data_IF_588680490364
#
_entry.id   IF_588680490364
#
_cell.length_a   1.000
_cell.length_b   1.000
_cell.length_c   1.000
_cell.angle_alpha   90.00
_cell.angle_beta   90.00
_cell.angle_gamma   90.00
#
_symmetry.space_group_name_H-M   'P 1'
#
loop_
_entity.id
_entity.type
_entity.pdbx_description
1 polymer ?
#
# COMPACT_ATOMS: atom_id res chain seq x y z
N UNK A 1 -25.33 -2.26 -7.90
CA UNK A 1 -24.39 -3.42 -7.95
C UNK A 1 -24.05 -2.52 -6.55
N UNK A 2 -23.82 -2.81 -5.43
CA UNK A 2 -23.21 -2.21 -3.90
C UNK A 2 -22.15 -2.79 -3.67
N UNK A 3 -21.58 -2.50 -2.59
CA UNK A 3 -20.06 -2.59 -2.46
C UNK A 3 -20.04 -3.50 -1.60
N UNK A 4 -20.07 -4.63 -2.01
CA UNK A 4 -19.76 -5.63 -0.70
C UNK A 4 -18.63 -5.61 0.82
N UNK A 5 -19.37 -5.02 1.88
CA UNK A 5 -18.67 -4.88 2.73
C UNK A 5 -19.58 -5.58 4.21
N UNK A 6 -18.54 -5.90 5.15
CA UNK A 6 -18.99 -5.91 6.43
C UNK A 6 -19.05 -4.94 6.97
N UNK A 7 -20.15 -5.25 8.05
CA UNK A 7 -20.01 -4.13 9.48
C UNK A 7 -18.50 -4.40 10.09
N UNK A 8 -18.12 -3.13 10.45
CA UNK A 8 -16.68 -3.46 11.32
C UNK A 8 -17.05 -3.97 12.38
N UNK A 9 -16.73 -5.10 13.52
CA UNK A 9 -16.96 -6.14 14.45
C UNK A 9 -15.71 -6.12 15.66
N UNK A 10 -14.91 -5.43 15.08
CA UNK A 10 -13.29 -5.26 16.32
C UNK A 10 -12.80 -6.91 15.43
N UNK A 11 -12.75 -7.53 14.86
CA UNK A 11 -12.27 -9.01 14.27
C UNK A 11 -12.14 -8.66 12.83
N UNK A 12 -10.72 -8.47 12.28
CA UNK A 12 -10.32 -8.18 11.26
C UNK A 12 -9.86 -9.31 10.81
N UNK A 13 -10.37 -9.63 9.40
CA UNK A 13 -10.26 -11.08 8.84
C UNK A 13 -9.57 -10.44 7.37
N UNK A 14 -8.14 -11.16 7.17
CA UNK A 14 -8.14 -10.71 5.68
C UNK A 14 -8.53 -10.32 4.73
N UNK A 15 -7.97 -9.72 3.59
CA UNK A 15 -8.97 -9.84 2.65
C UNK A 15 -10.49 -9.25 2.62
N UNK A 16 -11.27 -9.14 3.67
CA UNK A 16 -12.33 -8.64 3.86
C UNK A 16 -12.17 -7.40 4.14
N UNK A 17 -13.17 -6.48 3.43
CA UNK A 17 -13.30 -5.22 3.41
C UNK A 17 -14.59 -4.83 4.45
N UNK A 18 -14.37 -3.92 5.47
CA UNK A 18 -15.31 -3.48 6.20
C UNK A 18 -15.66 -2.07 6.40
N UNK A 19 -17.08 -1.81 6.61
CA UNK A 19 -17.59 -0.47 7.05
C UNK A 19 -17.61 0.42 7.89
N UNK A 20 -17.51 1.43 8.41
CA UNK A 20 -17.32 1.67 9.19
C UNK A 20 -18.00 3.26 9.92
N UNK A 21 -19.16 2.83 10.29
CA UNK A 21 -19.94 4.51 10.79
C UNK A 21 -19.21 5.07 11.66
N UNK A 22 -18.19 5.23 12.48
CA UNK A 22 -18.02 6.07 13.63
C UNK A 22 -16.62 6.09 13.75
N UNK A 23 -16.23 6.88 14.29
CA UNK A 23 -14.65 7.08 14.89
C UNK A 23 -14.30 5.48 15.21
N UNK A 24 -13.14 5.16 15.05
CA UNK A 24 -12.42 3.35 15.52
C UNK A 24 -10.51 3.75 15.39
N UNK A 25 -10.31 3.14 16.72
CA UNK A 25 -9.50 2.54 16.38
C UNK A 25 -9.06 1.47 15.71
N UNK A 26 -8.06 1.13 15.37
CA UNK A 26 -8.25 -0.16 14.73
C UNK A 26 -6.50 -0.96 15.07
N UNK A 27 -6.30 -1.55 15.85
CA UNK A 27 -5.33 -2.61 15.59
C UNK A 27 -4.67 -3.77 14.40
N UNK A 28 -3.85 -3.28 13.64
CA UNK A 28 -3.04 -4.23 13.00
C UNK A 28 -1.61 -4.90 13.53
N UNK A 29 -1.52 -6.23 13.25
CA UNK A 29 -0.33 -7.00 13.47
C UNK A 29 -0.08 -7.45 13.04
N UNK A 30 1.44 -7.84 12.55
CA UNK A 30 2.40 -8.60 12.08
C UNK A 30 2.89 -9.81 12.70
N UNK A 31 2.62 -11.01 12.79
CA UNK A 31 3.55 -11.95 13.51
C UNK A 31 5.09 -12.15 12.71
N UNK A 32 5.63 -12.25 13.03
CA UNK A 32 6.85 -12.63 12.51
C UNK A 32 7.91 -13.59 13.41
N UNK A 33 8.86 -14.45 13.13
CA UNK A 33 9.72 -15.52 13.20
C UNK A 33 10.29 -15.00 15.08
N UNK A 34 10.66 -13.61 14.72
CA UNK A 34 11.33 -13.14 16.04
C UNK A 34 10.39 -12.04 16.70
N UNK A 35 9.34 -11.85 16.56
CA UNK A 35 8.69 -10.91 17.64
C UNK A 35 7.36 -10.56 16.66
N UNK A 36 6.31 -9.81 17.26
CA UNK A 36 5.29 -9.28 16.67
C UNK A 36 5.46 -8.02 16.24
N UNK A 37 5.11 -7.42 14.77
CA UNK A 37 4.88 -5.96 14.57
C UNK A 37 3.79 -5.49 14.74
N UNK A 38 3.21 -4.34 15.85
CA UNK A 38 2.22 -3.65 15.88
C UNK A 38 1.74 -1.96 15.16
N UNK A 39 1.22 -2.65 14.58
CA UNK A 39 1.09 -1.08 13.91
C UNK A 39 -0.70 -0.63 14.56
N UNK A 40 -1.16 0.80 15.02
CA UNK A 40 -2.15 1.52 15.67
C UNK A 40 -2.37 2.40 14.51
N UNK A 41 -3.29 2.24 13.45
CA UNK A 41 -4.39 3.02 13.11
C UNK A 41 -5.57 3.52 13.79
N UNK A 42 -5.99 5.14 13.97
CA UNK A 42 -6.45 5.48 14.46
C UNK A 42 -7.27 6.66 13.08
N UNK A 43 -8.67 5.76 12.77
CA UNK A 43 -10.04 6.61 11.72
C UNK A 43 -10.51 6.99 12.69
N UNK A 44 -10.74 8.68 12.21
CA UNK A 44 -11.18 9.84 12.81
C UNK A 44 -12.39 10.14 11.46
N UNK A 45 -13.29 10.08 12.10
CA UNK A 45 -14.72 10.26 10.88
C UNK A 45 -15.30 11.55 11.53
N UNK A 46 -16.03 12.72 11.11
CA UNK A 46 -16.37 14.00 11.24
C UNK A 46 -18.15 13.26 10.83
N UNK A 47 -19.23 14.20 11.47
CA UNK A 47 -20.58 14.26 11.27
C UNK A 47 -20.52 13.49 9.49
N UNK A 48 -21.75 12.70 8.96
CA UNK A 48 -21.39 12.47 7.54
C UNK A 48 -20.67 11.69 6.72
N UNK A 49 -19.41 11.23 7.84
CA UNK A 49 -18.52 10.20 7.03
C UNK A 49 -18.43 9.12 7.78
N UNK A 50 -17.98 8.43 6.81
CA UNK A 50 -17.92 6.65 7.04
C UNK A 50 -16.71 6.29 6.15
N UNK A 51 -16.05 5.40 6.90
CA UNK A 51 -15.11 4.98 6.22
C UNK A 51 -14.81 2.88 5.59
N UNK A 52 -14.09 3.23 4.90
CA UNK A 52 -13.90 1.26 4.36
C UNK A 52 -12.84 1.07 4.56
N UNK A 53 -12.43 0.20 5.48
CA UNK A 53 -11.88 -0.48 6.09
C UNK A 53 -11.01 -2.03 5.51
N UNK A 54 -9.69 -2.12 5.12
CA UNK A 54 -9.38 -3.51 5.27
C UNK A 54 -7.81 -4.01 5.62
N UNK A 55 -7.25 -5.08 5.78
CA UNK A 55 -5.97 -6.01 5.83
C UNK A 55 -5.71 -6.67 4.72
N UNK A 56 -4.83 -6.85 3.93
CA UNK A 56 -4.62 -7.02 2.51
C UNK A 56 -5.76 -7.50 1.37
N UNK A 57 -6.57 -6.48 1.60
CA UNK A 57 -7.96 -6.61 0.46
C UNK A 57 -6.99 -6.78 -0.67
N UNK A 58 -8.29 -7.41 -1.63
CA UNK A 58 -8.43 -7.96 -3.18
C UNK A 58 -9.91 -7.94 -3.28
N UNK A 59 -10.09 -6.54 -4.54
CA UNK A 59 -11.33 -7.01 -4.86
C UNK A 59 -11.91 -8.07 -5.80
N UNK A 60 -13.33 -9.00 -5.30
CA UNK A 60 -13.38 -9.79 -6.16
C UNK A 60 -13.71 -9.85 -7.90
N UNK A 61 -13.65 -8.44 -8.38
CA UNK A 61 -13.93 -7.60 -9.32
C UNK A 61 -12.66 -8.05 -10.59
N UNK A 62 -11.51 -8.15 -9.16
CA UNK A 62 -9.76 -8.30 -10.18
C UNK A 62 -9.59 -9.59 -10.24
N UNK A 63 -9.15 -9.81 -11.50
CA UNK A 63 -8.24 -11.51 -11.42
C UNK A 63 -7.45 -11.64 -10.32
N UNK A 64 -7.47 -12.71 -9.67
CA UNK A 64 -6.81 -12.97 -8.35
C UNK A 64 -5.25 -13.90 -8.82
N UNK A 65 -5.58 -14.27 -10.03
CA UNK A 65 -4.47 -15.30 -10.58
C UNK A 65 -3.10 -14.40 -10.14
N UNK A 66 -2.89 -13.94 -9.91
CA UNK A 66 -1.32 -12.72 -10.21
C UNK A 66 -1.70 -11.21 -8.92
N UNK A 67 -2.96 -10.86 -8.17
CA UNK A 67 -3.37 -9.87 -7.63
C UNK A 67 -2.21 -9.67 -6.46
N UNK A 68 -1.40 -8.37 -6.51
CA UNK A 68 -0.95 -8.48 -5.21
C UNK A 68 -1.58 -7.11 -4.30
N UNK A 69 -1.04 -7.33 -3.01
CA UNK A 69 -1.73 -7.01 -2.03
C UNK A 69 -0.72 -5.70 -1.19
N UNK A 70 -1.64 -4.80 -1.07
CA UNK A 70 -1.29 -3.73 0.50
C UNK A 70 -1.89 -3.98 1.37
N UNK A 71 -0.95 -4.12 2.33
CA UNK A 71 -0.67 -4.58 3.93
C UNK A 71 -2.49 -3.62 4.49
N UNK A 72 -2.31 -2.39 4.27
CA UNK A 72 -3.56 -1.77 5.22
C UNK A 72 -4.28 -0.82 3.65
N UNK A 73 -5.78 -0.85 3.83
CA UNK A 73 -6.07 0.08 2.66
C UNK A 73 -7.69 0.57 3.57
N UNK A 74 -7.42 1.68 3.42
CA UNK A 74 -8.48 2.17 4.41
C UNK A 74 -9.02 3.41 2.92
N UNK A 75 -10.30 4.15 2.79
CA UNK A 75 -11.00 4.91 2.35
C UNK A 75 -11.94 5.78 3.18
N UNK A 76 -11.95 6.92 3.26
CA UNK A 76 -12.98 7.51 4.13
C UNK A 76 -13.61 8.35 2.79
N UNK A 77 -14.97 8.32 3.19
CA UNK A 77 -16.23 8.94 2.31
C UNK A 77 -16.95 10.37 3.14
N UNK A 78 -16.84 11.59 2.72
CA UNK A 78 -17.41 12.50 2.93
C UNK A 78 -19.02 12.86 2.07
N UNK A 79 -19.70 12.43 2.58
CA UNK A 79 -21.00 12.95 1.66
C UNK A 79 -21.73 14.27 1.88
N UNK A 80 -21.03 14.85 2.55
CA UNK A 80 -21.65 16.25 2.84
C UNK A 80 -20.76 17.22 1.63
N UNK A 81 -19.20 16.85 1.60
CA UNK A 81 -18.40 17.48 1.22
C UNK A 81 -18.41 16.42 -0.39
N UNK A 82 -18.81 15.62 -0.50
CA UNK A 82 -18.98 14.37 -1.93
C UNK A 82 -17.41 14.64 -2.21
N UNK A 83 -16.63 14.26 -0.89
CA UNK A 83 -15.25 14.08 -1.01
C UNK A 83 -15.02 12.36 -0.78
N UNK A 84 -13.79 11.96 -1.53
CA UNK A 84 -12.75 10.36 -1.07
C UNK A 84 -11.95 10.38 -1.02
N UNK A 85 -11.19 10.35 0.24
CA UNK A 85 -9.60 9.90 0.91
C UNK A 85 -9.59 8.49 1.04
N UNK A 86 -8.85 8.12 0.26
CA UNK A 86 -8.00 7.18 0.37
C UNK A 86 -6.45 6.74 0.65
N UNK A 87 -6.55 5.97 1.12
CA UNK A 87 -5.09 5.50 2.00
C UNK A 87 -4.45 4.26 1.45
N UNK A 88 -3.36 3.69 1.06
CA UNK A 88 -2.95 2.52 0.88
C UNK A 88 -1.19 2.46 1.63
N UNK A 89 -1.47 1.47 2.77
CA UNK A 89 -0.69 1.41 3.25
C UNK A 89 0.57 0.76 3.34
N UNK A 90 1.19 0.42 3.19
CA UNK A 90 2.51 -1.02 3.64
C UNK A 90 3.11 -1.00 4.47
N UNK A 91 3.11 -1.84 5.48
CA UNK A 91 4.01 -1.77 6.42
C UNK A 91 5.25 -2.56 6.54
N UNK A 92 6.36 -2.09 6.42
CA UNK A 92 7.56 -2.87 6.85
C UNK A 92 8.60 -2.71 8.20
N UNK A 93 9.27 -3.46 8.46
CA UNK A 93 9.71 -3.64 10.04
C UNK A 93 11.02 -2.61 9.54
N UNK A 94 11.99 -3.26 8.43
CA UNK A 94 12.89 -2.14 7.78
C UNK A 94 12.65 -2.22 6.00
N UNK A 95 13.28 -1.11 5.62
CA UNK A 95 12.98 -0.69 4.35
C UNK A 95 13.32 -1.34 3.21
N UNK A 96 14.63 -1.78 3.83
CA UNK A 96 15.88 -2.95 3.62
C UNK A 96 16.31 -4.36 4.37
N UNK A 97 15.82 -5.33 3.83
CA UNK A 97 16.40 -6.45 4.50
C UNK A 97 17.53 -6.98 4.14
N UNK A 98 18.48 -6.16 3.69
CA UNK A 98 19.85 -6.33 3.38
C UNK A 98 21.05 -4.97 3.81
N UNK A 99 22.15 -5.24 4.33
CA UNK A 99 23.22 -4.69 4.54
C UNK A 99 23.63 -3.78 3.41
N UNK A 100 23.10 -2.25 3.21
CA UNK A 100 23.42 -2.11 1.84
C UNK A 100 24.86 -1.10 1.73
N UNK A 101 25.44 -1.61 2.95
CA UNK A 101 27.16 -1.19 2.80
C UNK A 101 27.91 -2.30 1.96
N UNK A 102 27.31 -3.97 2.09
CA UNK A 102 28.09 -4.79 1.56
C UNK A 102 27.32 -5.36 0.42
N UNK A 103 27.17 -4.44 -0.44
CA UNK A 103 26.48 -4.33 -1.52
C UNK A 103 27.05 -4.80 -2.34
N UNK A 104 26.86 -6.39 -2.85
CA UNK A 104 27.18 -6.87 -4.29
C UNK A 104 26.19 -6.97 -4.98
N UNK A 105 26.19 -7.28 -6.27
CA UNK A 105 25.57 -7.52 -7.60
C UNK A 105 23.98 -8.13 -7.05
N UNK A 106 24.10 -8.92 -6.05
CA UNK A 106 22.92 -9.57 -5.96
C UNK A 106 22.11 -9.50 -4.73
N UNK A 107 22.25 -8.75 -4.01
CA UNK A 107 21.85 -7.65 -3.11
C UNK A 107 21.27 -6.46 -4.06
N UNK A 108 21.90 -5.58 -4.78
CA UNK A 108 21.02 -4.66 -5.31
C UNK A 108 19.82 -5.52 -6.30
N UNK A 109 20.13 -6.91 -6.61
CA UNK A 109 18.74 -7.03 -7.37
C UNK A 109 17.66 -7.74 -6.71
N UNK A 110 17.72 -8.06 -5.83
CA UNK A 110 17.09 -8.51 -4.37
C UNK A 110 16.25 -7.30 -4.12
N UNK A 111 16.61 -5.72 -3.96
CA UNK A 111 16.10 -4.33 -3.57
C UNK A 111 15.19 -4.30 -4.65
N UNK A 112 15.55 -4.23 -6.05
CA UNK A 112 15.08 -3.62 -7.27
C UNK A 112 13.80 -4.46 -7.38
N UNK A 113 13.85 -6.34 -7.31
CA UNK A 113 13.04 -7.07 -7.44
C UNK A 113 11.72 -6.42 -6.21
N UNK A 114 12.00 -5.95 -4.91
CA UNK A 114 11.21 -5.77 -3.90
C UNK A 114 10.57 -4.31 -4.45
N UNK A 115 11.00 -3.49 -4.93
CA UNK A 115 10.38 -2.16 -5.66
C UNK A 115 9.56 -2.75 -6.72
N UNK A 116 9.71 -3.84 -7.36
CA UNK A 116 8.96 -3.70 -8.29
C UNK A 116 7.96 -4.51 -8.20
N UNK A 117 8.19 -5.42 -7.03
CA UNK A 117 6.99 -5.86 -6.22
C UNK A 117 6.06 -4.87 -5.68
N UNK A 118 6.63 -3.94 -4.80
CA UNK A 118 5.87 -3.02 -4.41
C UNK A 118 4.74 -1.69 -5.37
N UNK A 119 5.68 -1.19 -6.12
CA UNK A 119 5.30 -0.99 -7.34
C UNK A 119 3.77 -1.68 -7.99
N UNK A 120 3.78 -3.24 -7.92
CA UNK A 120 2.60 -3.95 -8.26
C UNK A 120 1.61 -4.34 -7.51
N UNK A 121 1.92 -3.59 -6.12
CA UNK A 121 1.32 -3.94 -5.15
C UNK A 121 -0.03 -2.91 -4.66
N UNK A 122 1.10 -1.57 -5.26
CA UNK A 122 0.13 0.13 -5.03
C UNK A 122 -0.82 -0.17 -6.25
N UNK A 123 -0.32 -0.36 -7.89
CA UNK A 123 -0.82 -0.61 -9.26
C UNK A 123 -2.14 -1.21 -8.73
N UNK A 124 -2.33 -3.05 -8.35
CA UNK A 124 -3.39 -3.38 -8.13
C UNK A 124 -4.25 -2.71 -6.63
N UNK A 125 -3.63 -2.25 -6.24
CA UNK A 125 -4.45 -1.80 -4.93
C UNK A 125 -5.68 -0.44 -5.47
N UNK A 126 -4.93 0.43 -6.66
CA UNK A 126 -5.45 1.38 -7.09
C UNK A 126 -6.63 1.01 -8.24
N UNK A 127 -6.17 -0.12 -9.02
CA UNK A 127 -7.28 -0.60 -9.58
C UNK A 127 -8.44 -1.07 -8.29
N UNK A 128 -8.52 -1.75 -7.16
CA UNK A 128 -9.62 -1.75 -5.89
C UNK A 128 -10.12 -0.27 -5.73
N UNK A 129 -9.37 0.72 -5.75
CA UNK A 129 -9.81 1.98 -5.30
C UNK A 129 -10.70 2.00 -6.20
N UNK A 130 -10.24 2.25 -8.06
CA UNK A 130 -11.31 2.82 -8.66
C UNK A 130 -12.63 1.89 -8.64
N UNK A 131 -12.69 0.34 -8.54
CA UNK A 131 -13.75 -0.60 -8.82
C UNK A 131 -14.81 0.45 -7.65
N UNK A 132 -14.16 0.48 -6.49
CA UNK A 132 -15.12 1.25 -4.90
C UNK A 132 -15.19 2.53 -5.94
N UNK A 133 -14.30 3.24 -6.16
CA UNK A 133 -14.91 4.59 -6.48
C UNK A 133 -16.33 4.60 -7.42
N UNK A 134 -16.35 3.76 -8.91
CA UNK A 134 -17.44 3.42 -9.59
C UNK A 134 -18.55 3.21 -8.51
N UNK A 135 -18.81 2.81 -7.58
CA UNK A 135 -20.00 2.06 -6.66
C UNK A 135 -20.72 3.36 -5.91
N UNK A 136 -19.62 4.62 -6.08
CA UNK A 136 -19.58 5.89 -5.23
C UNK A 136 -19.49 6.95 -6.16
N UNK A 137 -19.73 6.53 -7.27
CA UNK A 137 -19.51 7.80 -8.13
C UNK A 137 -21.18 9.03 -8.44
N UNK A 138 -22.15 8.72 -7.68
CA UNK A 138 -23.23 9.26 -7.97
C UNK A 138 -22.88 10.39 -6.16
N UNK A 139 -22.11 10.28 -5.58
CA UNK A 139 -22.01 10.36 -4.41
C UNK A 139 -21.05 11.29 -4.19
N UNK A 140 -20.05 11.39 -5.33
CA UNK A 140 -18.54 11.56 -4.96
C UNK A 140 -17.94 12.15 -6.22
N UNK A 141 -17.71 14.22 -5.83
CA UNK A 141 -16.89 14.88 -6.88
C UNK A 141 -15.53 14.89 -6.94
N UNK A 142 -14.74 14.69 -6.01
CA UNK A 142 -13.28 14.87 -5.71
C UNK A 142 -13.25 13.90 -5.09
N UNK A 143 -11.67 13.00 -5.16
CA UNK A 143 -11.07 11.90 -4.44
C UNK A 143 -9.99 12.07 -4.66
N UNK A 144 -8.93 11.80 -3.79
CA UNK A 144 -7.81 11.42 -3.39
C UNK A 144 -6.79 9.90 -2.71
N UNK A 145 -6.20 9.74 -4.10
CA UNK A 145 -5.44 8.15 -3.52
C UNK A 145 -4.19 8.70 -2.81
N UNK A 146 -4.06 8.20 -1.72
CA UNK A 146 -2.38 8.22 -1.45
C UNK A 146 -2.07 6.56 -0.66
N UNK A 147 -0.45 6.84 -0.63
CA UNK A 147 0.30 5.86 -0.69
C UNK A 147 1.56 6.09 0.53
N UNK A 148 1.88 5.18 1.57
CA UNK A 148 2.65 5.36 1.85
C UNK A 148 3.12 3.86 2.28
N UNK A 149 4.55 3.99 2.79
CA UNK A 149 5.31 3.02 3.39
C UNK A 149 5.86 3.81 4.68
N UNK A 150 4.83 2.52 5.75
CA UNK A 150 5.02 3.16 7.13
C UNK A 150 6.05 1.48 7.71
N UNK A 151 7.24 2.40 8.30
CA UNK A 151 8.59 1.92 9.05
C UNK A 151 8.74 1.87 10.58
N UNK A 152 9.17 0.76 10.94
CA UNK A 152 9.64 1.13 12.18
C UNK A 152 11.32 1.58 12.07
N UNK A 153 12.21 1.35 11.25
CA UNK A 153 13.26 1.41 11.32
C UNK A 153 13.63 2.11 9.81
N UNK A 154 13.35 3.29 9.98
CA UNK A 154 13.61 4.58 8.87
C UNK A 154 15.12 4.85 9.03
N UNK A 155 15.96 4.60 8.35
CA UNK A 155 17.35 4.71 7.79
C UNK A 155 16.99 5.82 6.71
N UNK A 156 17.46 6.78 6.69
CA UNK A 156 18.08 8.08 5.62
C UNK A 156 19.22 7.25 4.60
N UNK A 157 20.16 6.93 5.50
CA UNK A 157 21.78 6.87 5.15
C UNK A 157 21.98 5.56 4.11
N UNK A 158 21.27 4.62 4.49
CA UNK A 158 20.73 3.48 3.81
C UNK A 158 20.36 3.56 2.39
N UNK A 159 19.01 4.39 2.35
CA UNK A 159 18.68 4.80 1.21
C UNK A 159 19.59 5.91 0.62
N UNK A 160 20.25 6.84 0.99
CA UNK A 160 21.07 7.81 -0.11
C UNK A 160 22.34 6.65 -0.63
N UNK A 161 23.06 5.86 -0.24
CA UNK A 161 23.63 5.53 -0.60
C UNK A 161 23.45 4.34 -1.42
N UNK A 162 22.41 3.31 -1.20
CA UNK A 162 21.33 2.37 -2.40
C UNK A 162 21.05 3.40 -3.85
N UNK A 163 20.94 4.76 -3.54
CA UNK A 163 20.53 5.86 -4.76
C UNK A 163 21.91 5.80 -5.24
N UNK A 164 22.72 6.19 -4.65
CA UNK A 164 24.30 7.06 -5.19
C UNK A 164 24.87 5.74 -6.11
N UNK A 165 24.83 4.19 -5.57
CA UNK A 165 25.55 3.07 -5.87
C UNK A 165 25.04 2.85 -7.30
N UNK A 166 22.93 2.94 -7.14
CA UNK A 166 22.48 2.65 -8.46
C UNK A 166 22.70 3.75 -9.30
N UNK A 167 22.80 5.23 -9.34
CA UNK A 167 23.48 6.02 -10.15
C UNK A 167 24.97 5.79 -10.86
N UNK A 168 25.81 5.02 -9.93
CA UNK A 168 27.02 5.17 -10.83
C UNK A 168 26.80 3.77 -11.14
N UNK A 169 25.90 2.60 -10.78
CA UNK A 169 25.94 1.12 -11.65
C UNK A 169 25.60 1.91 -13.10
N UNK A 170 24.83 2.87 -13.28
CA UNK A 170 23.89 3.69 -14.48
C UNK A 170 25.09 4.18 -15.11
N UNK A 171 25.87 5.11 -14.66
CA UNK A 171 27.22 5.71 -15.50
C UNK A 171 28.11 4.31 -15.91
N UNK A 172 28.11 3.28 -15.69
CA UNK A 172 28.74 2.30 -15.58
C UNK A 172 28.51 0.64 -16.29
N UNK A 173 27.31 0.88 -16.56
CA UNK A 173 26.71 0.03 -17.79
C UNK A 173 27.09 0.46 -19.26
N UNK A 174 27.61 -0.26 -19.78
CA UNK A 174 28.20 -0.31 -21.04
C UNK A 174 26.84 0.13 -21.97
N UNK A 175 27.36 1.05 -22.83
CA UNK A 175 26.50 1.89 -23.49
C UNK A 175 25.71 0.98 -24.35
N UNK A 176 25.68 -0.27 -24.43
CA UNK A 176 24.90 -1.06 -25.28
C UNK A 176 24.16 -2.26 -25.21
N UNK A 177 23.51 -1.95 -23.73
CA UNK A 177 22.44 -2.77 -23.18
C UNK A 177 21.03 -1.47 -22.94
N UNK A 178 21.07 -0.44 -23.55
CA UNK A 178 19.65 0.04 -23.61
C UNK A 178 19.13 -0.26 -24.47
N UNK A 179 18.35 -1.67 -24.51
CA UNK A 179 18.00 -1.60 -25.68
C UNK A 179 16.15 -0.69 -25.48
N UNK A 180 15.79 -0.10 -26.30
CA UNK A 180 14.70 0.85 -26.16
C UNK A 180 13.29 0.28 -26.23
N UNK A 181 12.63 -0.20 -24.68
CA UNK A 181 11.64 -0.33 -24.11
C UNK A 181 10.52 0.45 -24.76
N UNK A 182 10.35 0.96 -26.16
CA UNK A 182 9.05 1.91 -26.57
C UNK A 182 7.83 1.14 -26.19
N UNK A 183 7.59 2.47 -25.54
CA UNK A 183 5.48 2.65 -24.95
C UNK A 183 5.00 2.49 -26.59
#
# INVERSE_FOLDING_TARGET
>A
MNIQAKIYDDRIIKGTLYKIGESKSILCSEEHDDGLDVFYSKIVLQRNQYAYYAHEYRSPIVNKENASMIDIFIIIVDEQQKKMKAFALDLKRNLFSIDTTKADMDNYRIIALNIEKFVKQVNDTHKYYHAIKVFLEDKIEEDEFSIALVTRNFDSDKIHTFLSKMQESKKNLPKGLVKKIRY
#
